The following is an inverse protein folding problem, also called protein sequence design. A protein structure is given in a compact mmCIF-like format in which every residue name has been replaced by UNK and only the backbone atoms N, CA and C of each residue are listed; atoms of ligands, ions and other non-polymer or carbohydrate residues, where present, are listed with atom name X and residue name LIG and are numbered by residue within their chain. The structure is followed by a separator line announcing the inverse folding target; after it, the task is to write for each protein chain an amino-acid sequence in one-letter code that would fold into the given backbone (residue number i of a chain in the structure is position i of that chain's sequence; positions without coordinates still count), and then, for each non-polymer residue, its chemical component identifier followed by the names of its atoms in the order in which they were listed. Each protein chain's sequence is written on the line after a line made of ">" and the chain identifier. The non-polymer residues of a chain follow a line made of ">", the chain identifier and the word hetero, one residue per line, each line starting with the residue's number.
data_IF_989110958802
#
_entry.id   IF_989110958802
#
_cell.length_a   1.000
_cell.length_b   1.000
_cell.length_c   1.000
_cell.angle_alpha   90.00
_cell.angle_beta   90.00
_cell.angle_gamma   90.00
#
_symmetry.space_group_name_H-M   'P 1'
#
loop_
_entity.id
_entity.type
_entity.pdbx_description
1 polymer ?
#
# COMPACT_ATOMS: atom_id res chain seq x y z
N UNK A 1 -38.36 -43.59 45.72
CA UNK A 1 -36.97 -43.66 46.07
C UNK A 1 -36.07 -45.03 45.82
N UNK A 2 -34.69 -44.26 44.80
CA UNK A 2 -33.96 -42.99 45.46
C UNK A 2 -33.30 -42.10 43.81
N UNK A 3 -33.54 -41.53 43.50
CA UNK A 3 -32.54 -40.67 42.65
C UNK A 3 -33.29 -39.42 42.39
N UNK A 4 -34.28 -38.70 43.02
CA UNK A 4 -34.52 -37.31 42.98
C UNK A 4 -33.86 -36.89 44.11
N UNK A 5 -34.01 -37.45 45.33
CA UNK A 5 -33.11 -37.25 46.40
C UNK A 5 -31.75 -37.02 46.49
N UNK A 6 -30.59 -37.72 45.81
CA UNK A 6 -29.55 -37.48 45.41
C UNK A 6 -29.12 -36.50 44.25
N UNK A 7 -29.50 -36.24 43.47
CA UNK A 7 -29.90 -34.77 42.73
C UNK A 7 -29.63 -33.65 42.83
N UNK A 8 -30.94 -33.13 44.12
CA UNK A 8 -31.67 -32.48 45.38
C UNK A 8 -30.03 -32.04 46.01
N UNK A 9 -29.42 -33.16 46.61
CA UNK A 9 -28.17 -33.08 47.20
C UNK A 9 -26.85 -32.33 46.53
N UNK A 10 -26.77 -33.05 45.39
CA UNK A 10 -25.52 -32.62 44.69
C UNK A 10 -25.33 -31.26 44.38
N UNK A 11 -27.04 -30.53 43.79
CA UNK A 11 -27.29 -29.13 43.22
C UNK A 11 -26.68 -28.61 44.50
N UNK A 12 -27.18 -28.59 45.51
CA UNK A 12 -27.41 -27.73 46.69
C UNK A 12 -25.38 -27.65 47.06
N UNK A 13 -24.95 -29.01 47.08
CA UNK A 13 -23.41 -28.59 46.90
C UNK A 13 -22.11 -27.72 46.58
N UNK A 14 -23.34 -27.63 44.67
CA UNK A 14 -22.75 -26.95 44.00
C UNK A 14 -22.76 -25.55 44.38
N UNK A 15 -24.23 -24.94 45.12
CA UNK A 15 -24.44 -23.55 45.18
C UNK A 15 -23.65 -23.38 46.23
N UNK A 16 -23.31 -23.76 47.08
CA UNK A 16 -22.47 -23.77 48.53
C UNK A 16 -20.96 -23.36 48.48
N UNK A 17 -20.15 -23.51 47.35
CA UNK A 17 -18.83 -23.44 46.97
C UNK A 17 -18.65 -22.22 45.69
N UNK A 18 -19.27 -21.80 45.92
CA UNK A 18 -18.97 -20.26 45.09
C UNK A 18 -19.23 -18.86 45.93
N UNK A 19 -18.30 -18.91 47.09
CA UNK A 19 -18.46 -17.45 47.98
C UNK A 19 -16.42 -17.71 48.04
N UNK A 20 -15.65 -17.63 46.99
CA UNK A 20 -14.14 -17.23 47.11
C UNK A 20 -14.70 -15.40 47.08
N UNK A 21 -13.48 -15.99 48.67
CA UNK A 21 -13.08 -14.78 49.15
C UNK A 21 -12.32 -13.55 47.61
N UNK A 22 -12.74 -12.29 47.77
CA UNK A 22 -12.52 -11.39 47.45
C UNK A 22 -11.31 -10.90 48.12
N UNK A 23 -9.76 -11.24 47.38
CA UNK A 23 -9.01 -10.62 47.94
C UNK A 23 -8.50 -9.60 48.18
N UNK A 24 -8.48 -8.48 48.90
CA UNK A 24 -8.10 -6.94 48.68
C UNK A 24 -7.10 -6.83 47.67
N UNK A 25 -7.84 -6.16 46.72
CA UNK A 25 -6.52 -5.42 46.05
C UNK A 25 -5.41 -4.90 46.62
N UNK A 26 -3.99 -4.71 46.77
CA UNK A 26 -3.18 -4.00 47.73
C UNK A 26 -3.08 -2.87 46.80
N UNK A 27 -2.93 -1.98 47.75
CA UNK A 27 -3.05 -0.42 47.74
C UNK A 27 -1.69 0.09 46.83
N UNK A 28 -1.59 0.44 45.81
CA UNK A 28 -0.90 0.85 44.70
C UNK A 28 0.54 1.59 45.67
N UNK A 29 1.62 0.79 45.87
CA UNK A 29 3.10 1.31 47.04
C UNK A 29 2.88 2.75 46.31
N UNK A 30 3.25 3.75 47.50
CA UNK A 30 3.74 5.42 46.56
C UNK A 30 4.89 5.09 46.03
N UNK A 31 5.10 5.60 45.15
CA UNK A 31 6.42 5.88 44.27
C UNK A 31 7.27 6.71 45.50
N UNK A 32 8.65 6.36 45.58
CA UNK A 32 9.32 7.30 46.16
C UNK A 32 9.65 8.30 45.88
N UNK A 33 9.23 9.60 46.27
CA UNK A 33 8.95 10.96 46.53
C UNK A 33 10.42 11.64 47.10
N UNK A 34 11.44 11.26 45.66
CA UNK A 34 12.36 12.15 45.58
C UNK A 34 12.53 13.46 45.83
N UNK A 35 13.45 14.08 46.74
CA UNK A 35 13.69 15.35 46.70
C UNK A 35 13.59 16.05 44.99
N UNK A 36 13.25 17.14 45.14
CA UNK A 36 13.15 18.16 43.99
C UNK A 36 15.09 18.52 43.92
N UNK A 37 15.50 18.34 43.56
CA UNK A 37 17.02 19.00 43.37
C UNK A 37 16.63 20.31 42.86
N UNK A 38 17.56 20.97 43.24
CA UNK A 38 17.56 22.28 42.03
C UNK A 38 18.43 22.11 40.73
N UNK A 39 17.64 22.16 39.89
CA UNK A 39 18.49 22.36 38.30
C UNK A 39 19.80 23.59 38.18
N UNK A 40 20.67 22.89 37.98
CA UNK A 40 21.54 23.60 37.87
C UNK A 40 21.23 24.17 36.46
N UNK A 41 21.03 25.58 36.50
CA UNK A 41 20.99 26.86 35.13
C UNK A 41 21.52 26.18 34.05
N UNK A 42 20.93 25.63 32.78
CA UNK A 42 21.47 25.38 31.34
C UNK A 42 22.33 26.61 30.92
N UNK A 43 23.49 25.88 30.51
CA UNK A 43 24.11 27.55 29.98
C UNK A 43 24.05 27.43 28.29
N UNK A 44 23.97 28.42 28.60
CA UNK A 44 23.21 29.96 27.01
C UNK A 44 23.70 29.04 25.93
N UNK A 45 23.04 28.59 25.28
CA UNK A 45 23.53 28.13 23.65
C UNK A 45 24.25 29.28 23.00
N UNK A 46 25.91 29.00 23.26
CA UNK A 46 26.73 29.85 22.51
C UNK A 46 26.54 29.52 20.83
N UNK A 47 26.05 30.84 19.83
CA UNK A 47 25.76 30.99 18.71
C UNK A 47 26.87 30.22 18.11
N UNK A 48 26.86 29.44 18.04
CA UNK A 48 27.99 29.06 17.09
C UNK A 48 27.62 29.18 15.69
N UNK A 49 29.10 30.02 14.99
CA UNK A 49 29.07 30.43 14.02
C UNK A 49 28.48 29.83 12.74
N UNK A 50 27.92 30.00 12.14
CA UNK A 50 27.26 29.09 10.73
C UNK A 50 28.39 28.38 9.82
N UNK A 51 28.03 27.44 9.71
CA UNK A 51 29.68 26.49 8.52
C UNK A 51 29.51 27.26 7.57
N UNK A 52 30.79 27.94 7.41
CA UNK A 52 31.45 27.76 6.30
C UNK A 52 30.95 26.85 4.94
N UNK A 53 30.49 27.53 3.83
CA UNK A 53 30.09 26.89 2.86
C UNK A 53 31.19 26.02 2.10
N UNK A 54 30.80 24.74 1.64
CA UNK A 54 31.99 23.61 1.12
C UNK A 54 31.83 23.94 0.02
N UNK A 55 32.56 23.99 -0.51
CA UNK A 55 33.09 24.23 -2.47
C UNK A 55 32.55 23.15 -3.18
N UNK A 56 31.93 22.46 -2.99
CA UNK A 56 30.76 21.54 -4.21
C UNK A 56 29.62 21.46 -4.00
N UNK A 57 29.15 22.41 -4.15
CA UNK A 57 28.22 23.06 -4.82
C UNK A 57 28.04 23.05 -6.08
N UNK A 58 27.48 21.94 -6.42
CA UNK A 58 27.11 21.92 -8.01
C UNK A 58 25.69 22.43 -8.57
N UNK A 59 26.11 23.91 -8.55
CA UNK A 59 25.23 25.00 -9.15
C UNK A 59 23.76 25.04 -8.05
N UNK A 60 22.90 26.13 -8.57
CA UNK A 60 21.63 25.82 -8.46
C UNK A 60 21.05 24.44 -9.41
N UNK A 61 19.91 24.29 -8.12
CA UNK A 61 19.52 23.09 -9.42
C UNK A 61 18.51 24.09 -10.34
N UNK A 62 18.47 24.08 -11.50
CA UNK A 62 17.83 24.52 -12.84
C UNK A 62 16.27 24.53 -12.19
N UNK A 63 15.54 25.35 -11.59
CA UNK A 63 13.96 25.35 -11.39
C UNK A 63 13.20 25.40 -12.79
N UNK A 64 13.39 23.94 -13.42
CA UNK A 64 12.28 24.12 -15.08
C UNK A 64 12.05 22.01 -14.87
N UNK A 65 11.22 21.64 -13.94
CA UNK A 65 10.94 20.49 -14.42
C UNK A 65 9.61 21.05 -14.71
N UNK A 66 9.85 21.48 -15.93
CA UNK A 66 8.27 21.95 -16.65
C UNK A 66 6.70 20.69 -16.34
N UNK A 67 6.08 21.51 -16.11
CA UNK A 67 4.78 20.46 -14.92
C UNK A 67 4.52 18.84 -15.96
N UNK A 68 4.90 18.37 -15.30
CA UNK A 68 4.82 16.44 -16.02
C UNK A 68 3.15 15.97 -16.33
N UNK A 69 2.66 17.11 -16.39
CA UNK A 69 1.04 17.02 -16.87
C UNK A 69 0.99 17.02 -18.51
N UNK A 70 1.21 15.77 -18.80
CA UNK A 70 0.53 15.54 -21.01
C UNK A 70 1.29 14.97 -21.67
N UNK A 71 2.84 14.11 -20.69
CA UNK A 71 3.59 13.48 -22.19
C UNK A 71 2.70 12.01 -21.88
N UNK A 72 1.98 11.85 -23.45
CA UNK A 72 1.96 11.24 -24.03
C UNK A 72 2.76 9.62 -23.78
N UNK A 73 3.39 8.77 -22.73
CA UNK A 73 3.88 8.21 -23.24
C UNK A 73 4.04 6.31 -23.57
N UNK A 74 2.47 6.09 -23.62
CA UNK A 74 2.40 5.23 -23.78
C UNK A 74 1.95 4.74 -25.35
N UNK A 75 1.86 6.13 -26.46
CA UNK A 75 0.89 6.16 -27.82
C UNK A 75 2.09 5.71 -28.92
N UNK A 76 3.15 5.86 -28.44
CA UNK A 76 4.33 6.20 -29.56
C UNK A 76 4.41 5.04 -29.86
N UNK A 77 6.34 5.19 -30.66
CA UNK A 77 6.91 4.04 -31.02
C UNK A 77 7.08 3.38 -29.56
N UNK A 78 7.65 2.03 -29.81
CA UNK A 78 7.79 1.25 -28.97
C UNK A 78 9.77 1.33 -28.81
N UNK A 79 10.79 1.39 -28.02
CA UNK A 79 10.65 1.81 -26.35
C UNK A 79 10.18 3.34 -26.72
N UNK A 80 9.40 3.54 -25.45
CA UNK A 80 9.23 4.93 -25.04
C UNK A 80 10.72 5.71 -25.33
N UNK A 81 10.18 6.68 -25.91
CA UNK A 81 11.45 7.73 -26.07
C UNK A 81 10.96 8.71 -24.64
N UNK A 82 12.04 9.37 -24.08
CA UNK A 82 12.17 9.93 -22.90
C UNK A 82 13.52 10.55 -22.75
N UNK A 83 13.56 11.74 -22.66
CA UNK A 83 14.58 13.27 -22.95
C UNK A 83 15.82 12.91 -21.77
N UNK A 84 15.05 12.28 -20.61
CA UNK A 84 16.13 11.94 -19.54
C UNK A 84 15.60 10.67 -18.68
N UNK A 85 16.17 10.43 -17.88
CA UNK A 85 16.09 8.81 -16.78
C UNK A 85 15.58 9.85 -15.79
N UNK A 86 13.92 9.30 -15.60
CA UNK A 86 13.25 9.55 -14.38
C UNK A 86 13.26 8.84 -13.50
N UNK A 87 13.22 9.91 -12.10
CA UNK A 87 13.55 8.64 -10.78
C UNK A 87 12.02 8.65 -10.02
N UNK A 88 11.65 7.47 -9.45
CA UNK A 88 10.66 7.44 -8.41
C UNK A 88 11.22 6.84 -7.29
N UNK A 89 10.33 6.32 -6.40
CA UNK A 89 9.62 6.18 -5.25
C UNK A 89 8.63 4.86 -4.88
N UNK A 90 8.78 3.98 -4.41
CA UNK A 90 7.55 3.69 -3.50
C UNK A 90 7.45 4.38 -2.58
N UNK A 91 5.79 4.54 -2.50
CA UNK A 91 5.22 5.07 -1.40
C UNK A 91 3.80 4.55 -1.14
N UNK A 92 3.46 4.94 0.26
CA UNK A 92 2.22 4.02 1.03
C UNK A 92 1.47 5.30 1.44
N UNK A 93 0.41 5.81 0.54
CA UNK A 93 -0.75 6.85 0.55
C UNK A 93 -2.12 6.84 1.30
N UNK A 94 -2.22 5.86 1.12
CA UNK A 94 -3.51 5.40 1.77
C UNK A 94 -3.23 5.62 3.50
N UNK A 95 -4.24 5.84 3.75
CA UNK A 95 -4.13 6.63 5.50
C UNK A 95 -3.02 7.01 6.13
N UNK A 96 -2.08 7.89 5.40
CA UNK A 96 -1.08 8.36 6.05
C UNK A 96 -1.48 9.84 5.36
N UNK A 97 -0.53 10.96 5.65
CA UNK A 97 -0.49 12.23 5.53
C UNK A 97 0.10 12.34 4.12
N UNK A 98 -0.75 12.03 3.03
CA UNK A 98 -0.50 11.93 1.86
C UNK A 98 0.03 13.57 1.45
N UNK A 99 -0.35 14.61 1.30
CA UNK A 99 0.35 16.03 1.56
C UNK A 99 1.92 15.84 1.69
N UNK A 100 2.21 15.57 2.67
CA UNK A 100 3.26 15.52 3.71
C UNK A 100 4.31 14.26 2.33
N UNK A 101 3.93 13.30 2.19
CA UNK A 101 4.65 11.99 1.77
C UNK A 101 4.79 12.68 0.16
N UNK A 102 3.63 13.50 -0.39
CA UNK A 102 4.04 13.94 -1.71
C UNK A 102 5.20 15.40 -1.33
N UNK A 103 4.95 16.21 -0.76
CA UNK A 103 5.84 17.11 -0.14
C UNK A 103 7.38 16.73 -0.27
N UNK A 104 7.40 15.74 0.24
CA UNK A 104 9.18 14.73 0.52
C UNK A 104 9.44 13.97 -0.81
N UNK A 105 8.57 13.48 -1.61
CA UNK A 105 8.82 13.03 -2.63
C UNK A 105 9.44 14.23 -3.91
N UNK A 106 9.15 15.26 -3.81
CA UNK A 106 9.22 16.42 -4.00
C UNK A 106 10.70 17.15 -3.86
N UNK A 107 11.03 16.86 -2.27
CA UNK A 107 12.31 17.25 -1.66
C UNK A 107 13.22 16.52 -1.96
N UNK A 108 13.08 15.26 -2.04
CA UNK A 108 13.97 13.80 -2.85
C UNK A 108 14.34 14.34 -4.10
N UNK A 109 13.90 15.16 -5.19
CA UNK A 109 14.05 15.16 -6.13
C UNK A 109 13.43 14.19 -6.96
N UNK A 110 12.04 13.25 -6.29
CA UNK A 110 11.73 12.72 -7.36
C UNK A 110 10.05 12.79 -7.86
N UNK A 111 10.17 12.29 -9.09
CA UNK A 111 8.90 12.88 -10.20
C UNK A 111 7.65 11.42 -9.98
N UNK A 112 8.64 10.22 -9.68
CA UNK A 112 7.44 9.45 -9.78
C UNK A 112 7.04 8.60 -8.38
N UNK A 113 5.79 8.24 -8.05
CA UNK A 113 5.69 7.48 -6.51
C UNK A 113 4.57 6.19 -7.71
N UNK A 114 5.61 5.10 -6.89
CA UNK A 114 4.77 3.45 -7.21
C UNK A 114 3.68 3.74 -5.89
N UNK A 115 1.90 3.25 -6.37
CA UNK A 115 1.39 3.11 -4.78
C UNK A 115 0.41 1.60 -5.42
N UNK A 116 0.92 0.77 -4.62
CA UNK A 116 0.03 -0.41 -4.67
C UNK A 116 -1.31 -0.27 -4.14
N UNK A 117 -2.59 -1.10 -5.10
CA UNK A 117 -3.94 -0.84 -4.92
C UNK A 117 -4.39 -2.15 -4.48
N UNK A 118 -5.17 -2.75 -3.70
CA UNK A 118 -5.59 -3.84 -4.29
C UNK A 118 -7.39 -4.15 -4.55
N UNK A 119 -7.30 -4.79 -5.54
CA UNK A 119 -8.54 -4.42 -6.11
C UNK A 119 -9.80 -5.26 -5.31
N UNK A 120 -10.09 -5.72 -3.90
CA UNK A 120 -10.72 -6.13 -3.39
C UNK A 120 -10.51 -5.00 -2.29
N UNK A 121 -10.19 -4.54 -2.26
CA UNK A 121 -10.75 -2.92 -1.43
C UNK A 121 -12.00 -1.89 -2.20
N UNK A 122 -11.08 -2.24 -3.43
CA UNK A 122 -11.92 -1.28 -4.24
C UNK A 122 -13.06 -1.67 -5.03
N UNK A 123 -13.39 -3.27 -5.60
CA UNK A 123 -14.78 -3.51 -5.33
C UNK A 123 -14.74 -5.06 -4.93
N UNK A 124 -14.96 -4.73 -3.28
CA UNK A 124 -15.40 -5.84 -2.62
C UNK A 124 -16.62 -6.50 -2.50
N UNK A 125 -17.73 -6.41 -3.11
CA UNK A 125 -18.51 -6.78 -3.87
C UNK A 125 -18.83 -6.36 -5.53
N UNK A 126 -18.89 -7.61 -6.25
CA UNK A 126 -18.86 -7.23 -7.69
C UNK A 126 -19.77 -6.41 -8.51
N UNK A 127 -19.50 -5.51 -8.46
CA UNK A 127 -20.24 -4.18 -9.40
C UNK A 127 -20.42 -3.11 -8.63
N UNK A 128 -19.66 -2.87 -7.15
CA UNK A 128 -19.63 -1.91 -5.93
C UNK A 128 -18.62 -1.18 -5.45
N UNK A 129 -18.60 -0.06 -5.62
CA UNK A 129 -17.20 0.06 -5.58
C UNK A 129 -16.47 1.34 -4.84
N UNK A 130 -16.22 1.40 -4.39
CA UNK A 130 -15.30 2.43 -3.25
C UNK A 130 -14.56 3.18 -3.95
N UNK A 131 -14.37 3.97 -4.51
CA UNK A 131 -13.27 5.30 -5.27
C UNK A 131 -13.23 6.20 -4.11
N UNK A 132 -13.44 6.67 -3.74
CA UNK A 132 -12.93 7.76 -2.47
C UNK A 132 -12.05 7.92 -1.97
N UNK A 133 -10.93 6.91 -1.10
CA UNK A 133 -9.81 7.16 -0.65
C UNK A 133 -8.55 7.09 -2.16
N UNK A 134 -8.68 6.11 -3.51
CA UNK A 134 -8.18 6.64 -4.56
C UNK A 134 -8.42 7.89 -5.20
N UNK A 135 -9.28 8.13 -5.60
CA UNK A 135 -9.80 9.75 -6.00
C UNK A 135 -8.85 10.90 -5.56
N UNK A 136 -8.75 10.75 -3.81
CA UNK A 136 -7.93 11.81 -3.40
C UNK A 136 -6.43 11.61 -3.37
N UNK A 137 -5.96 10.43 -3.63
CA UNK A 137 -4.38 10.10 -3.87
C UNK A 137 -4.12 10.31 -4.81
N UNK A 138 -5.19 10.11 -5.98
CA UNK A 138 -4.86 10.74 -7.72
C UNK A 138 -5.13 11.96 -7.62
N UNK A 139 -5.93 12.95 -7.27
CA UNK A 139 -6.14 13.88 -7.19
C UNK A 139 -4.80 14.97 -6.43
N UNK A 140 -4.53 14.58 -5.17
CA UNK A 140 -3.10 15.21 -4.65
C UNK A 140 -2.02 14.84 -5.44
N UNK A 141 -1.61 13.63 -5.97
CA UNK A 141 -0.54 13.51 -7.08
C UNK A 141 -0.55 14.18 -7.38
N UNK A 142 -1.58 14.60 -8.92
CA UNK A 142 -1.70 15.31 -9.95
C UNK A 142 -1.58 16.81 -9.37
N UNK A 143 -2.03 17.43 -8.00
CA UNK A 143 -2.00 18.63 -7.54
C UNK A 143 -0.27 19.23 -7.04
N UNK A 144 0.37 17.81 -7.13
CA UNK A 144 2.14 17.90 -6.86
C UNK A 144 2.87 17.83 -7.96
N UNK A 145 2.39 17.76 -9.15
CA UNK A 145 3.02 17.10 -10.35
C UNK A 145 3.80 15.65 -10.16
N UNK A 146 2.99 14.79 -9.68
CA UNK A 146 3.64 14.08 -9.40
C UNK A 146 2.57 12.61 -10.47
N UNK A 147 4.01 11.98 -11.19
CA UNK A 147 3.34 11.19 -11.79
C UNK A 147 3.00 9.46 -10.86
N UNK A 148 1.76 9.15 -11.04
CA UNK A 148 1.54 8.14 -10.67
C UNK A 148 1.59 6.96 -11.19
N UNK A 149 2.21 6.19 -10.34
CA UNK A 149 1.98 4.64 -11.40
C UNK A 149 0.96 3.41 -10.02
N UNK A 150 -0.12 3.23 -10.68
CA UNK A 150 -0.86 2.51 -9.87
C UNK A 150 -0.33 0.36 -10.39
N UNK A 151 0.09 0.06 -8.82
CA UNK A 151 0.60 -1.67 -9.21
C UNK A 151 -0.84 -2.34 -8.36
N UNK A 152 -1.35 -2.79 -9.26
CA UNK A 152 -2.85 -3.78 -8.51
C UNK A 152 -2.54 -4.62 -8.76
N UNK A 153 -3.22 -5.31 -8.08
CA UNK A 153 -3.19 -6.77 -6.98
C UNK A 153 -4.31 -7.49 -6.36
N UNK A 154 -4.07 -8.73 -5.69
CA UNK A 154 -5.58 -8.83 -5.06
C UNK A 154 -6.75 -9.07 -5.22
N UNK A 155 -7.20 -10.12 -6.29
CA UNK A 155 -8.85 -10.05 -6.99
C UNK A 155 -9.38 -10.06 -5.41
N UNK A 156 -10.93 -9.72 -5.53
CA UNK A 156 -11.90 -9.78 -4.38
C UNK A 156 -12.42 -11.39 -4.35
N UNK A 157 -12.94 -11.72 -3.41
CA UNK A 157 -13.27 -13.17 -2.99
C UNK A 157 -13.93 -13.66 -4.35
N UNK A 158 -14.58 -12.93 -4.72
CA UNK A 158 -15.99 -13.07 -5.61
C UNK A 158 -15.41 -13.61 -7.35
N UNK A 159 -14.13 -13.25 -7.31
CA UNK A 159 -13.31 -13.73 -8.62
C UNK A 159 -12.42 -14.27 -8.40
N UNK A 160 -12.10 -15.26 -7.04
CA UNK A 160 -11.60 -16.70 -6.98
C UNK A 160 -12.63 -17.94 -6.56
N UNK A 161 -12.37 -19.34 -6.74
CA UNK A 161 -13.26 -20.33 -6.14
C UNK A 161 -12.29 -20.35 -5.19
N UNK A 162 -11.33 -20.05 -4.84
CA UNK A 162 -10.71 -20.71 -3.73
C UNK A 162 -11.27 -19.63 -2.42
N UNK A 163 -12.00 -17.75 -2.97
CA UNK A 163 -12.26 -17.10 -1.82
C UNK A 163 -10.98 -16.62 -1.09
N UNK A 164 -9.69 -16.59 -2.06
CA UNK A 164 -8.86 -15.90 -1.68
C UNK A 164 -8.48 -15.15 -2.55
N UNK A 165 -7.98 -13.91 -1.58
CA UNK A 165 -7.10 -12.51 -2.64
C UNK A 165 -5.81 -13.20 -3.68
N UNK A 166 -6.11 -13.86 -4.39
CA UNK A 166 -4.77 -14.16 -5.37
C UNK A 166 -5.04 -13.42 -6.90
N UNK A 167 -4.75 -14.00 -8.21
CA UNK A 167 -5.25 -14.02 -9.63
C UNK A 167 -6.63 -14.46 -9.43
N UNK A 168 -7.36 -13.51 -10.35
CA UNK A 168 -8.74 -14.24 -10.95
C UNK A 168 -9.14 -15.65 -11.46
N UNK A 169 -9.46 -15.81 -11.08
CA UNK A 169 -9.71 -17.61 -12.15
C UNK A 169 -10.08 -16.94 -13.95
N UNK A 170 -11.01 -15.82 -13.54
CA UNK A 170 -11.47 -15.70 -14.97
C UNK A 170 -11.02 -13.87 -15.39
N UNK A 171 -9.96 -13.84 -16.42
CA UNK A 171 -9.37 -12.59 -16.53
C UNK A 171 -9.95 -12.04 -17.18
N UNK A 172 -11.29 -12.12 -17.83
CA UNK A 172 -12.36 -11.36 -17.93
C UNK A 172 -12.92 -10.71 -17.04
N UNK A 173 -12.71 -10.59 -15.72
CA UNK A 173 -13.44 -10.07 -14.47
C UNK A 173 -12.12 -9.23 -13.90
N UNK A 174 -10.97 -9.41 -14.51
CA UNK A 174 -10.07 -8.19 -14.43
C UNK A 174 -10.32 -7.19 -14.97
N UNK A 175 -10.10 -7.83 -16.28
CA UNK A 175 -10.00 -6.82 -17.70
C UNK A 175 -10.96 -5.51 -17.54
N UNK A 176 -12.53 -6.21 -16.84
CA UNK A 176 -13.69 -5.42 -16.55
C UNK A 176 -12.94 -4.26 -15.56
N UNK A 177 -12.80 -4.65 -14.56
CA UNK A 177 -12.28 -3.72 -13.55
C UNK A 177 -11.43 -3.00 -13.63
N UNK A 178 -9.79 -3.35 -14.61
CA UNK A 178 -8.99 -2.25 -15.50
C UNK A 178 -9.77 -1.42 -16.16
N UNK A 179 -10.59 -1.90 -16.94
CA UNK A 179 -11.26 -0.95 -17.66
C UNK A 179 -12.13 0.19 -16.56
N UNK A 180 -12.53 -0.02 -15.95
CA UNK A 180 -13.53 0.89 -15.05
C UNK A 180 -12.40 1.97 -14.26
N UNK A 181 -11.21 1.09 -14.20
CA UNK A 181 -10.37 1.87 -12.93
C UNK A 181 -9.11 3.06 -14.02
N UNK A 182 -8.94 2.48 -15.47
CA UNK A 182 -8.73 3.56 -16.97
C UNK A 182 -9.43 4.37 -16.92
N UNK A 183 -10.38 4.13 -17.25
CA UNK A 183 -11.72 4.92 -17.30
C UNK A 183 -11.52 6.32 -16.22
N UNK A 184 -11.66 5.69 -15.02
CA UNK A 184 -12.37 6.75 -14.01
C UNK A 184 -10.77 8.12 -14.66
N UNK A 185 -9.50 6.96 -14.30
CA UNK A 185 -8.28 7.98 -14.15
C UNK A 185 -7.92 8.46 -15.64
N UNK A 186 -8.14 8.28 -16.35
CA UNK A 186 -7.99 8.69 -17.91
C UNK A 186 -6.94 9.75 -17.83
N UNK A 187 -5.77 9.70 -18.40
CA UNK A 187 -4.45 11.26 -18.32
C UNK A 187 -4.42 11.47 -16.94
N UNK A 188 -4.43 11.27 -15.62
CA UNK A 188 -4.08 11.24 -14.98
C UNK A 188 -3.44 9.83 -13.84
N UNK A 189 -3.39 9.15 -14.11
CA UNK A 189 -2.27 7.82 -13.11
C UNK A 189 -1.80 7.73 -15.21
N UNK A 190 -0.25 7.65 -14.91
CA UNK A 190 0.51 7.52 -16.16
C UNK A 190 0.97 6.47 -16.11
N UNK A 191 1.16 5.31 -15.48
CA UNK A 191 1.10 3.77 -15.71
C UNK A 191 -0.03 2.68 -14.36
N UNK A 192 0.10 1.58 -15.09
CA UNK A 192 -0.49 0.43 -14.31
C UNK A 192 0.26 -0.49 -14.29
N UNK A 193 1.08 -0.69 -13.32
CA UNK A 193 1.59 -1.93 -13.25
C UNK A 193 0.24 -3.64 -13.34
N UNK A 194 0.70 -4.80 -13.89
CA UNK A 194 -0.26 -5.04 -13.30
C UNK A 194 0.75 -6.77 -12.84
N UNK A 195 -0.24 -6.86 -11.40
CA UNK A 195 0.25 -7.87 -10.78
C UNK A 195 1.39 -7.79 -9.82
N UNK A 196 2.03 -7.81 -9.03
CA UNK A 196 3.11 -7.84 -7.69
C UNK A 196 3.93 -9.38 -7.87
N UNK A 197 4.76 -9.33 -8.23
CA UNK A 197 5.75 -10.89 -7.89
C UNK A 197 4.66 -12.07 -8.04
N UNK A 198 4.05 -12.75 -8.96
CA UNK A 198 3.53 -13.36 -9.31
C UNK A 198 4.47 -14.60 -9.03
N UNK A 199 5.51 -14.28 -8.99
CA UNK A 199 6.13 -15.74 -8.63
C UNK A 199 6.60 -16.42 -7.08
N UNK A 200 5.72 -15.69 -6.04
CA UNK A 200 5.66 -15.84 -4.87
C UNK A 200 4.37 -16.38 -4.59
N UNK A 201 3.70 -17.32 -4.09
CA UNK A 201 2.43 -18.05 -3.64
C UNK A 201 1.32 -17.00 -2.92
N UNK A 202 2.65 -15.89 -1.79
CA UNK A 202 1.60 -15.13 -0.82
C UNK A 202 0.67 -14.25 -2.16
N UNK A 203 1.45 -14.01 -3.41
CA UNK A 203 1.21 -12.92 -4.42
C UNK A 203 -0.07 -13.91 -5.10
N UNK A 204 0.03 -15.52 -4.56
CA UNK A 204 -1.64 -16.05 -5.56
C UNK A 204 -2.45 -16.62 -4.35
N UNK A 205 -2.70 -15.58 -3.28
CA UNK A 205 -3.68 -16.24 -2.67
C UNK A 205 -3.35 -17.46 -1.67
N UNK A 206 -1.71 -17.46 -1.49
CA UNK A 206 -1.42 -18.87 -0.85
C UNK A 206 -0.95 -20.03 -1.56
N UNK A 207 -1.16 -19.90 -3.16
CA UNK A 207 -0.76 -20.64 -3.90
C UNK A 207 -0.06 -20.67 -4.88
N UNK A 208 0.72 -21.23 -5.42
CA UNK A 208 1.78 -20.75 -6.46
C UNK A 208 0.75 -20.61 -7.63
N UNK A 209 1.23 -19.32 -8.53
CA UNK A 209 0.70 -18.64 -9.62
C UNK A 209 1.61 -19.47 -11.00
N UNK A 210 0.72 -19.78 -11.40
CA UNK A 210 0.80 -20.53 -12.98
C UNK A 210 1.25 -19.35 -14.39
N UNK A 211 2.14 -19.23 -14.45
CA UNK A 211 2.98 -18.67 -15.26
C UNK A 211 1.96 -17.85 -16.50
N UNK A 212 0.99 -18.98 -17.37
CA UNK A 212 0.15 -18.64 -17.90
C UNK A 212 -1.25 -18.10 -17.37
N UNK A 213 -1.62 -18.06 -16.08
CA UNK A 213 -2.70 -17.31 -15.30
C UNK A 213 -2.09 -16.43 -15.25
N UNK A 214 -1.17 -15.63 -15.30
CA UNK A 214 -0.15 -14.63 -15.10
C UNK A 214 -0.27 -13.41 -16.13
N UNK A 215 -0.19 -14.20 -17.09
CA UNK A 215 0.09 -13.94 -18.51
C UNK A 215 -1.33 -13.65 -19.30
N UNK A 216 -1.90 -14.32 -19.01
CA UNK A 216 -3.24 -14.01 -19.33
C UNK A 216 -4.18 -12.63 -18.25
N UNK A 217 -4.12 -12.74 -17.24
CA UNK A 217 -4.59 -11.47 -16.64
C UNK A 217 -3.36 -10.17 -17.05
N UNK A 218 -2.19 -10.54 -17.40
CA UNK A 218 -1.57 -9.27 -18.06
C UNK A 218 -2.16 -8.63 -19.08
N UNK A 219 -2.75 -10.05 -20.16
CA UNK A 219 -3.26 -9.28 -21.38
C UNK A 219 -4.45 -8.82 -21.47
N UNK A 220 -5.42 -8.84 -19.99
CA UNK A 220 -6.53 -8.56 -20.35
C UNK A 220 -6.19 -7.00 -19.66
N UNK A 221 -5.46 -6.97 -18.03
CA UNK A 221 -4.90 -5.86 -18.31
C UNK A 221 -4.94 -4.37 -18.77
N UNK A 222 -3.84 -5.33 -20.09
CA UNK A 222 -3.04 -4.19 -20.86
C UNK A 222 -4.43 -3.59 -21.98
N UNK A 223 -4.75 -4.72 -22.75
CA UNK A 223 -6.09 -4.44 -23.55
C UNK A 223 -7.01 -3.15 -22.80
N UNK A 224 -8.16 -3.81 -21.71
CA UNK A 224 -8.67 -2.30 -20.83
C UNK A 224 -7.99 -1.47 -20.79
N UNK A 225 -6.78 -1.19 -20.27
CA UNK A 225 -6.23 0.06 -20.18
C UNK A 225 -5.67 0.90 -21.54
N UNK A 226 -5.13 0.01 -22.65
CA UNK A 226 -4.53 0.77 -23.69
C UNK A 226 -5.96 0.85 -24.65
N UNK A 227 -7.19 0.34 -24.72
CA UNK A 227 -8.29 0.60 -25.08
C UNK A 227 -9.08 2.14 -24.81
N UNK A 228 -8.77 2.48 -23.39
CA UNK A 228 -9.17 3.72 -22.77
C UNK A 228 -8.74 4.61 -22.89
N UNK A 229 -7.11 4.42 -22.28
CA UNK A 229 -6.05 5.47 -22.32
C UNK A 229 -4.82 4.55 -23.30
N UNK A 230 -4.52 5.01 -24.44
CA UNK A 230 -3.55 4.65 -24.89
C UNK A 230 -2.06 5.44 -24.69
N UNK A 231 -2.24 6.65 -23.71
CA UNK A 231 -1.15 7.26 -23.69
C UNK A 231 -0.82 6.45 -21.87
N UNK A 232 -1.17 5.74 -21.35
CA UNK A 232 -1.25 5.52 -19.66
C UNK A 232 0.24 4.13 -20.46
N UNK A 233 1.09 3.68 -19.78
CA UNK A 233 1.94 2.94 -19.59
C UNK A 233 1.56 1.50 -18.75
N UNK A 234 1.42 0.41 -19.61
CA UNK A 234 1.39 -0.68 -18.87
C UNK A 234 2.56 -1.97 -18.29
N UNK A 235 2.62 -1.64 -17.35
CA UNK A 235 4.20 -2.28 -16.77
C UNK A 235 3.73 -3.89 -16.26
N UNK A 236 4.53 -5.09 -16.70
CA UNK A 236 4.38 -6.50 -15.87
C UNK A 236 5.01 -5.87 -14.80
N UNK A 237 4.20 -7.20 -13.95
CA UNK A 237 5.34 -7.59 -12.62
C UNK A 237 6.46 -7.64 -12.46
N UNK A 238 7.34 -6.67 -11.56
CA UNK A 238 8.54 -7.61 -11.14
C UNK A 238 8.52 -8.70 -10.52
N UNK A 239 9.47 -9.49 -10.53
CA UNK A 239 9.59 -11.28 -9.67
C UNK A 239 10.41 -10.78 -8.93
N UNK A 240 9.81 -11.08 -7.60
CA UNK A 240 10.80 -11.47 -6.43
C UNK A 240 12.47 -12.23 -6.91
N UNK A 241 13.23 -11.43 -6.27
CA UNK A 241 14.58 -12.32 -6.36
C UNK A 241 14.29 -13.63 -5.49
N UNK A 242 14.63 -14.67 -5.98
CA UNK A 242 14.99 -15.82 -5.66
C UNK A 242 16.69 -16.32 -5.42
N UNK A 243 16.84 -16.19 -4.27
CA UNK A 243 18.45 -16.18 -3.86
C UNK A 243 18.47 -17.88 -3.96
N UNK A 244 17.79 -18.77 -4.15
CA UNK A 244 18.17 -20.53 -4.16
C UNK A 244 18.13 -20.97 -5.41
N UNK A 245 19.23 -21.32 -6.01
CA UNK A 245 18.86 -21.93 -7.77
C UNK A 245 18.27 -23.54 -7.40
N UNK A 246 17.43 -22.83 -8.27
CA UNK A 246 16.50 -24.73 -8.71
C UNK A 246 18.00 -25.42 -9.66
N UNK A 247 18.22 -26.66 -9.06
CA UNK A 247 19.23 -27.58 -9.71
C UNK A 247 18.74 -27.76 -10.76
N UNK A 248 19.21 -28.05 -12.08
CA UNK A 248 18.81 -28.44 -13.07
C UNK A 248 18.27 -29.39 -13.11
#
# INVERSE_FOLDING_TARGET
>A
MPMRLILLIVLAAVVLASCGEVSPVPAPTPLPTQPLQPSTPLPEPQTSALPTESPWYLGTPSPLVAPLSNVCLGAGDFPPQIDAVQYGINAFLFATDTARVLALTKIGGFTWVRQQIHWHDLEGEKGNFVWRPLDQIVSAARANDVQLMLSVVRSPPWATTTGHTGLPDDPAAFENFMRKLAERYRGRVAAYQIWNEPNLSHEGGGTPVEPAQYLATLQAGYRAVKEVDPCALVVSAALALRTTPTRP
#
